data_IF_999469680252
#
_entry.id   IF_999469680252
#
_cell.length_a   1.000
_cell.length_b   1.000
_cell.length_c   1.000
_cell.angle_alpha   90.00
_cell.angle_beta   90.00
_cell.angle_gamma   90.00
#
_symmetry.space_group_name_H-M   'P 1'
#
loop_
_entity.id
_entity.type
_entity.pdbx_description
1 polymer ?
#
# COMPACT_ATOMS: atom_id res chain seq x y z
N UNK A 1 29.03 -18.19 25.60
CA UNK A 1 27.87 -17.29 25.55
C UNK A 1 27.32 -16.90 23.94
N UNK A 2 26.23 -17.35 24.07
CA UNK A 2 25.89 -17.66 22.61
C UNK A 2 25.52 -16.28 22.31
N UNK A 3 25.74 -15.56 21.14
CA UNK A 3 25.63 -14.79 20.25
C UNK A 3 24.15 -14.95 20.00
N UNK A 4 23.77 -13.64 20.50
CA UNK A 4 22.01 -13.33 20.40
C UNK A 4 21.81 -13.51 18.57
N UNK A 5 21.10 -14.32 17.99
CA UNK A 5 20.29 -15.12 16.65
C UNK A 5 19.56 -13.01 16.45
N UNK A 6 19.52 -12.52 15.47
CA UNK A 6 18.52 -11.31 15.31
C UNK A 6 17.83 -11.83 15.08
N UNK A 7 16.50 -11.33 16.07
CA UNK A 7 15.22 -11.91 16.29
C UNK A 7 13.81 -11.94 14.77
N UNK A 8 13.65 -12.21 14.49
CA UNK A 8 12.89 -12.38 13.01
C UNK A 8 12.09 -10.84 13.34
N UNK A 9 12.11 -9.81 11.96
CA UNK A 9 11.42 -8.66 11.93
C UNK A 9 10.52 -8.86 12.32
N UNK A 10 9.82 -8.01 13.29
CA UNK A 10 8.73 -7.96 14.23
C UNK A 10 7.59 -7.32 12.94
N UNK A 11 6.31 -8.16 12.83
CA UNK A 11 5.55 -7.85 12.19
C UNK A 11 4.91 -6.33 11.83
N UNK A 12 4.70 -6.07 11.36
CA UNK A 12 4.51 -4.22 11.21
C UNK A 12 3.15 -3.86 10.16
N UNK A 13 2.39 -3.32 10.37
CA UNK A 13 1.24 -2.76 9.61
C UNK A 13 1.05 -1.38 8.99
N UNK A 14 1.19 -1.15 8.12
CA UNK A 14 0.93 0.45 7.85
C UNK A 14 -1.21 0.38 7.34
N UNK A 15 -1.72 1.28 8.15
CA UNK A 15 -3.09 0.85 7.55
C UNK A 15 -3.57 2.43 7.09
N UNK A 16 -4.04 2.60 5.83
CA UNK A 16 -4.35 3.78 5.25
C UNK A 16 -5.76 3.79 4.76
N UNK A 17 -6.46 4.81 5.32
CA UNK A 17 -8.09 5.01 5.16
C UNK A 17 -8.16 6.41 3.76
N UNK A 18 -8.33 6.00 2.99
CA UNK A 18 -8.76 6.74 1.88
C UNK A 18 -10.11 7.86 1.49
N UNK A 19 -11.03 7.33 2.14
CA UNK A 19 -12.21 7.49 2.05
C UNK A 19 -12.83 8.82 2.29
N UNK A 20 -13.20 9.55 1.42
CA UNK A 20 -14.06 11.12 1.89
C UNK A 20 -15.05 10.79 3.08
N UNK A 21 -15.68 9.57 3.02
CA UNK A 21 -16.69 9.36 3.78
C UNK A 21 -15.82 9.28 5.33
N UNK A 22 -16.26 9.91 6.19
CA UNK A 22 -15.97 9.66 7.75
C UNK A 22 -16.66 9.40 8.71
N UNK A 23 -17.81 9.30 8.33
CA UNK A 23 -19.01 8.37 8.95
C UNK A 23 -19.10 6.95 8.99
N UNK A 24 -19.60 6.04 10.13
CA UNK A 24 -19.84 4.93 10.30
C UNK A 24 -20.32 4.01 9.32
N UNK A 25 -20.62 4.58 7.82
CA UNK A 25 -21.58 4.10 6.86
C UNK A 25 -20.76 3.64 5.92
N UNK A 26 -19.30 4.05 5.15
CA UNK A 26 -18.13 3.78 4.86
C UNK A 26 -17.76 2.24 4.95
N UNK A 27 -18.09 1.56 3.85
CA UNK A 27 -17.69 0.28 4.09
C UNK A 27 -16.27 -0.55 3.59
N UNK A 28 -15.41 0.65 2.83
CA UNK A 28 -14.19 0.62 2.80
C UNK A 28 -13.51 0.68 4.39
N UNK A 29 -13.85 1.58 5.21
CA UNK A 29 -13.36 2.10 6.66
C UNK A 29 -13.95 0.62 7.46
N UNK A 30 -14.81 0.13 7.29
CA UNK A 30 -15.39 -0.91 8.32
C UNK A 30 -14.70 -2.04 8.00
N UNK A 31 -14.59 -2.77 6.14
CA UNK A 31 -13.38 -3.39 5.97
C UNK A 31 -11.63 -3.61 6.53
N UNK A 32 -11.61 -2.31 6.50
CA UNK A 32 -9.80 -2.26 7.02
C UNK A 32 -9.92 -1.97 8.18
N UNK A 33 -11.04 -1.90 9.05
CA UNK A 33 -11.11 -1.37 10.80
C UNK A 33 -11.04 -3.32 10.85
N UNK A 34 -12.19 -4.15 10.70
CA UNK A 34 -11.57 -5.68 10.74
C UNK A 34 -10.51 -6.29 10.08
N UNK A 35 -10.16 -5.95 9.52
CA UNK A 35 -8.68 -6.67 8.82
C UNK A 35 -7.84 -6.17 9.89
N UNK A 36 -7.80 -4.42 10.28
CA UNK A 36 -6.57 -4.24 11.29
C UNK A 36 -6.73 -4.89 12.99
N UNK A 37 -8.05 -4.87 13.36
CA UNK A 37 -8.33 -5.63 14.48
C UNK A 37 -8.09 -6.94 14.46
N UNK A 38 -8.00 -7.52 13.51
CA UNK A 38 -8.00 -9.15 13.45
C UNK A 38 -6.58 -9.08 13.66
N UNK A 39 -5.64 -8.21 12.65
CA UNK A 39 -4.34 -8.36 12.64
C UNK A 39 -3.84 -8.31 14.01
N UNK A 40 -4.01 -7.29 14.58
CA UNK A 40 -3.46 -6.63 15.78
C UNK A 40 -4.33 -7.80 17.35
N UNK A 41 -5.18 -8.65 17.27
CA UNK A 41 -5.15 -9.15 18.03
C UNK A 41 -4.40 -10.81 18.01
N UNK A 42 -3.77 -10.74 16.68
CA UNK A 42 -2.53 -12.10 16.18
C UNK A 42 -1.57 -10.96 16.68
N UNK A 43 -0.71 -10.38 16.10
CA UNK A 43 0.46 -9.89 16.28
C UNK A 43 0.73 -8.38 17.65
N UNK A 44 0.18 -8.21 18.00
CA UNK A 44 -0.07 -7.31 19.16
C UNK A 44 -0.39 -5.97 18.48
N UNK A 45 -0.66 -4.64 19.26
CA UNK A 45 -0.81 -3.57 19.08
C UNK A 45 0.63 -2.64 18.49
N UNK A 46 2.08 -4.05 18.57
CA UNK A 46 3.36 -3.02 18.08
C UNK A 46 3.40 -3.05 16.98
N UNK A 47 3.78 -2.32 15.91
CA UNK A 47 4.07 -2.22 14.56
C UNK A 47 2.66 -1.43 13.55
N UNK A 48 1.53 -1.51 14.28
CA UNK A 48 0.53 -0.92 13.65
C UNK A 48 0.43 0.99 13.96
N UNK A 49 0.66 1.12 12.72
CA UNK A 49 0.60 2.51 12.35
C UNK A 49 -0.54 2.70 11.41
N UNK A 50 -1.46 3.74 11.64
CA UNK A 50 -3.11 3.96 11.23
C UNK A 50 -2.74 5.78 10.49
N UNK A 51 -3.32 5.74 9.60
CA UNK A 51 -3.57 6.97 8.24
C UNK A 51 -4.81 7.29 7.99
N UNK A 52 -5.51 8.04 8.24
CA UNK A 52 -6.59 8.86 8.33
C UNK A 52 -6.16 9.75 7.10
N UNK A 53 -6.50 9.45 5.57
CA UNK A 53 -6.16 10.37 4.78
C UNK A 53 -7.54 11.75 4.74
N UNK A 54 -8.32 11.17 4.89
CA UNK A 54 -9.11 11.95 5.16
C UNK A 54 -9.47 13.11 6.05
N UNK A 55 -9.11 12.67 7.65
CA UNK A 55 -8.54 13.75 8.87
C UNK A 55 -7.27 14.32 8.69
N UNK A 56 -6.08 13.73 8.31
CA UNK A 56 -5.25 14.37 7.92
C UNK A 56 -4.43 14.66 6.78
N UNK A 57 -5.19 14.99 5.93
CA UNK A 57 -4.91 15.34 4.30
C UNK A 57 -3.71 15.48 3.84
N UNK A 58 -2.92 14.55 3.06
CA UNK A 58 -1.34 14.77 2.38
C UNK A 58 -1.73 15.78 1.67
N UNK A 59 -0.87 17.35 1.74
CA UNK A 59 -1.10 18.42 0.80
C UNK A 59 -1.03 17.74 -0.58
N UNK A 60 -1.12 18.91 -1.90
CA UNK A 60 -1.02 18.26 -3.17
C UNK A 60 0.54 18.74 -3.06
N UNK A 61 1.15 18.26 -4.38
CA UNK A 61 2.75 18.55 -4.60
C UNK A 61 2.79 20.06 -4.90
N UNK A 62 3.85 20.22 -4.68
CA UNK A 62 4.26 21.90 -5.60
C UNK A 62 5.59 21.55 -6.24
N UNK A 63 6.10 23.01 -6.81
CA UNK A 63 7.21 23.41 -7.28
C UNK A 63 8.54 22.99 -6.91
N UNK A 64 8.51 23.33 -5.19
CA UNK A 64 9.87 22.51 -4.62
C UNK A 64 9.61 21.25 -4.62
N UNK A 65 8.59 20.24 -4.55
CA UNK A 65 8.78 18.76 -4.27
C UNK A 65 9.48 18.48 -6.05
N UNK A 66 8.58 18.73 -7.06
CA UNK A 66 9.28 18.51 -8.42
C UNK A 66 11.10 18.97 -8.99
N UNK A 67 11.35 20.21 -8.12
CA UNK A 67 12.76 20.80 -8.17
C UNK A 67 13.56 19.99 -7.94
N UNK A 68 13.37 19.28 -6.00
CA UNK A 68 13.98 18.32 -5.47
C UNK A 68 14.27 17.37 -6.71
N UNK A 69 13.09 16.98 -6.45
CA UNK A 69 13.06 15.37 -7.15
C UNK A 69 13.77 15.17 -8.36
N UNK A 70 14.01 16.10 -9.31
CA UNK A 70 14.74 16.36 -10.51
C UNK A 70 15.71 16.59 -10.32
N UNK A 71 16.36 17.15 -9.59
CA UNK A 71 17.71 17.66 -8.53
C UNK A 71 18.36 16.53 -8.65
N UNK A 72 17.47 15.45 -8.16
CA UNK A 72 18.16 14.15 -7.25
C UNK A 72 18.30 13.28 -8.63
N UNK A 73 17.81 12.98 -9.65
CA UNK A 73 17.16 12.31 -10.37
C UNK A 73 18.69 12.65 -11.54
N UNK A 74 19.33 13.99 -11.98
CA UNK A 74 19.70 14.61 -12.52
C UNK A 74 21.29 14.46 -11.80
N UNK A 75 21.76 14.01 -10.81
CA UNK A 75 23.27 14.30 -9.71
C UNK A 75 23.22 13.13 -9.29
N UNK A 76 22.02 12.45 -8.81
CA UNK A 76 21.96 11.13 -8.36
C UNK A 76 20.77 10.70 -7.06
N UNK A 77 20.84 9.51 -6.72
CA UNK A 77 19.84 9.10 -5.60
C UNK A 77 20.24 8.83 -4.37
N UNK A 78 20.18 9.87 -3.31
CA UNK A 78 21.62 9.51 -2.26
C UNK A 78 20.12 9.10 -1.45
N UNK A 79 20.98 8.01 -0.42
CA UNK A 79 20.11 7.64 1.00
C UNK A 79 19.04 8.48 0.96
N UNK A 80 17.65 7.66 2.00
CA UNK A 80 17.04 8.49 2.02
C UNK A 80 16.64 9.44 2.98
N UNK A 81 18.01 9.48 4.07
CA UNK A 81 18.19 9.93 5.33
C UNK A 81 19.08 11.23 4.71
N UNK A 82 19.92 11.25 3.70
CA UNK A 82 21.01 12.18 3.04
C UNK A 82 20.06 13.18 2.27
N UNK A 83 18.76 12.70 1.71
CA UNK A 83 18.14 14.12 1.11
C UNK A 83 17.57 15.10 1.23
N UNK A 84 17.85 15.30 2.45
CA UNK A 84 17.49 16.87 3.43
C UNK A 84 18.99 17.51 3.40
N UNK A 85 19.78 16.86 2.96
CA UNK A 85 21.09 17.90 2.81
C UNK A 85 20.94 18.67 1.59
N UNK A 86 20.34 17.92 0.33
CA UNK A 86 20.39 18.53 -1.10
C UNK A 86 19.15 18.96 -1.19
N UNK A 87 18.78 19.94 -0.06
CA UNK A 87 17.53 20.79 -0.60
C UNK A 87 18.24 22.24 -0.59
N UNK A 88 17.44 23.01 -1.34
CA UNK A 88 18.30 24.44 -1.84
C UNK A 88 17.61 25.66 -1.07
N UNK A 89 16.41 25.58 -0.82
CA UNK A 89 15.77 26.76 -0.18
C UNK A 89 14.64 26.01 1.10
N UNK A 90 13.33 27.01 1.49
CA UNK A 90 12.78 26.62 2.35
C UNK A 90 11.36 25.74 1.51
N UNK A 91 11.13 25.94 0.22
CA UNK A 91 10.20 25.49 -0.23
C UNK A 91 10.56 23.98 -0.04
N UNK A 92 11.56 23.65 -1.04
CA UNK A 92 11.82 22.19 -0.85
C UNK A 92 12.59 21.56 0.40
N UNK A 93 12.45 21.98 1.35
CA UNK A 93 12.62 21.69 2.82
C UNK A 93 10.90 21.35 3.57
N UNK A 94 10.16 22.02 3.30
CA UNK A 94 9.24 21.92 3.48
C UNK A 94 8.79 21.03 2.32
N UNK A 95 8.60 20.65 1.30
CA UNK A 95 8.30 19.19 0.62
C UNK A 95 9.02 18.05 1.27
N UNK A 96 10.34 17.96 1.39
CA UNK A 96 10.60 16.93 2.13
C UNK A 96 10.38 16.39 3.29
N UNK A 97 10.34 18.03 4.49
CA UNK A 97 9.53 17.26 5.77
C UNK A 97 8.19 17.06 5.60
N UNK A 98 7.39 16.97 4.21
CA UNK A 98 6.34 16.10 4.32
C UNK A 98 5.91 15.00 3.84
N UNK A 99 7.27 14.89 2.57
CA UNK A 99 7.34 13.83 2.05
C UNK A 99 8.25 12.38 2.90
N UNK A 100 9.25 12.58 3.22
CA UNK A 100 10.00 11.95 4.18
C UNK A 100 9.50 11.05 5.37
N UNK A 101 8.41 11.37 5.96
CA UNK A 101 7.50 10.70 7.08
C UNK A 101 6.60 9.58 6.40
N UNK A 102 6.32 9.71 5.63
CA UNK A 102 4.99 8.99 4.44
C UNK A 102 5.68 8.21 3.83
N UNK A 103 7.42 7.92 3.36
CA UNK A 103 8.28 7.36 2.68
C UNK A 103 8.16 6.25 3.54
N UNK A 104 9.26 6.57 4.65
CA UNK A 104 9.27 5.75 6.01
C UNK A 104 8.63 4.96 6.72
N UNK A 105 6.98 5.79 7.20
CA UNK A 105 6.13 4.31 6.92
C UNK A 105 6.00 3.38 6.27
N UNK A 106 5.76 3.44 5.10
CA UNK A 106 5.64 2.73 3.71
C UNK A 106 6.99 1.59 3.55
N UNK A 107 7.97 2.16 4.26
CA UNK A 107 9.47 1.65 3.99
C UNK A 107 9.30 1.01 5.63
N UNK A 108 8.92 1.19 6.13
CA UNK A 108 9.06 -0.30 7.59
C UNK A 108 8.05 -0.25 7.60
N UNK A 109 6.91 -1.04 6.40
CA UNK A 109 5.69 -1.78 6.83
C UNK A 109 6.29 -3.11 6.20
N UNK A 110 5.85 -4.42 6.84
CA UNK A 110 5.70 -5.25 6.19
C UNK A 110 4.29 -6.09 5.49
N UNK A 111 2.98 -5.53 6.38
CA UNK A 111 2.36 -4.96 5.49
C UNK A 111 1.18 -3.75 5.24
N UNK A 112 1.02 -3.89 4.23
CA UNK A 112 0.62 -2.45 4.13
C UNK A 112 -0.94 -2.26 3.43
N UNK A 113 -2.16 -1.95 4.35
CA UNK A 113 -3.65 -2.14 4.32
C UNK A 113 -3.82 -0.81 3.34
N UNK A 114 -4.41 -0.56 2.21
CA UNK A 114 -5.01 0.42 1.93
C UNK A 114 -6.88 -0.15 1.37
N UNK A 115 -7.64 1.09 2.32
CA UNK A 115 -8.98 1.48 2.01
C UNK A 115 -9.19 2.30 0.45
N UNK A 116 -9.08 1.64 -0.27
CA UNK A 116 -9.36 2.29 -1.45
C UNK A 116 -11.18 2.58 -1.97
N UNK A 117 -12.11 3.50 -1.89
CA UNK A 117 -13.24 3.68 -2.19
C UNK A 117 -12.86 3.84 -3.67
N UNK A 118 -13.87 3.89 -4.52
CA UNK A 118 -14.18 4.17 -6.33
C UNK A 118 -14.97 5.81 -5.52
N UNK A 119 -14.23 6.88 -6.53
CA UNK A 119 -14.63 8.15 -6.90
C UNK A 119 -14.54 8.30 -8.21
N UNK A 120 -15.15 8.46 -8.90
CA UNK A 120 -15.52 8.66 -10.49
C UNK A 120 -14.30 7.80 -11.28
N UNK A 121 -14.56 6.38 -11.15
CA UNK A 121 -13.97 4.89 -11.82
C UNK A 121 -12.51 4.84 -10.82
N UNK A 122 -11.99 5.61 -10.03
CA UNK A 122 -10.17 5.57 -9.48
C UNK A 122 -10.44 5.79 -7.99
N UNK A 123 -9.28 5.85 -7.38
CA UNK A 123 -9.07 5.98 -6.48
C UNK A 123 -9.57 7.64 -5.53
N UNK A 124 -9.30 7.49 -4.34
CA UNK A 124 -9.67 9.22 -4.25
C UNK A 124 -8.69 10.03 -4.12
N UNK A 125 -8.89 11.26 -4.42
CA UNK A 125 -7.76 12.30 -4.48
C UNK A 125 -6.84 12.59 -3.37
N UNK A 126 -7.74 12.09 -1.87
CA UNK A 126 -7.12 11.78 -0.94
C UNK A 126 -5.67 11.01 -0.90
N UNK A 127 -5.94 9.49 -1.16
CA UNK A 127 -4.88 8.21 -1.57
C UNK A 127 -4.59 9.02 -2.95
N UNK A 128 -4.00 9.49 -4.16
CA UNK A 128 -3.87 9.73 -5.26
C UNK A 128 -2.38 11.31 -4.64
N UNK A 129 -2.95 11.97 -3.74
CA UNK A 129 -1.91 12.87 -2.95
C UNK A 129 -0.82 12.07 -2.03
N UNK A 130 -1.21 10.89 -1.39
CA UNK A 130 -0.40 10.30 -1.03
C UNK A 130 0.59 9.64 -1.61
N UNK A 131 -0.16 8.79 -2.57
CA UNK A 131 1.14 8.06 -3.48
C UNK A 131 1.97 9.04 -4.66
N UNK A 132 1.21 10.33 -4.60
CA UNK A 132 1.93 10.75 -5.19
C UNK A 132 3.35 11.45 -4.84
N UNK A 133 3.12 11.64 -3.41
CA UNK A 133 4.24 12.17 -2.37
C UNK A 133 5.12 10.52 -2.18
N UNK A 134 4.66 9.88 -1.82
CA UNK A 134 5.94 8.54 -1.49
C UNK A 134 6.55 8.03 -3.03
N UNK A 135 5.87 8.44 -3.93
CA UNK A 135 6.42 8.37 -5.25
C UNK A 135 7.71 9.26 -5.40
N UNK A 136 8.74 9.57 -4.16
CA UNK A 136 9.50 10.33 -4.72
C UNK A 136 10.46 9.90 -5.53
N UNK A 137 11.39 10.28 -6.17
CA UNK A 137 12.65 9.75 -6.60
C UNK A 137 13.28 9.24 -5.44
N UNK A 138 14.03 7.60 -5.61
CA UNK A 138 15.00 7.17 -5.03
C UNK A 138 14.02 6.63 -3.91
N UNK A 139 12.74 6.60 -3.35
CA UNK A 139 11.93 6.52 -2.04
C UNK A 139 12.05 5.41 -1.96
N UNK A 140 12.11 3.95 -3.03
CA UNK A 140 12.04 2.95 -2.83
C UNK A 140 12.91 1.58 -3.51
N UNK A 141 14.63 2.26 -3.88
CA UNK A 141 15.46 1.73 -4.64
C UNK A 141 16.86 2.15 -3.32
N UNK A 142 17.20 0.35 -3.50
CA UNK A 142 18.28 0.61 -2.56
C UNK A 142 19.78 1.28 -3.15
N UNK A 143 20.25 2.14 -2.44
CA UNK A 143 21.13 2.83 -2.88
C UNK A 143 22.39 1.81 -3.53
N UNK A 144 22.72 1.00 -3.02
CA UNK A 144 24.09 0.47 -3.10
C UNK A 144 23.61 -0.84 -4.10
N UNK A 145 22.47 -1.44 -4.60
CA UNK A 145 22.14 -2.39 -5.13
C UNK A 145 21.34 -1.93 -6.64
N UNK A 146 20.24 -0.78 -6.52
CA UNK A 146 19.59 -0.37 -7.00
C UNK A 146 18.30 -1.25 -7.01
N UNK A 147 18.01 -2.38 -6.17
CA UNK A 147 17.16 -3.53 -5.86
C UNK A 147 16.09 -2.57 -5.12
N UNK A 148 14.87 -3.25 -5.19
CA UNK A 148 13.41 -2.37 -4.54
C UNK A 148 13.42 -2.47 -3.49
N UNK A 149 13.14 -1.76 -2.38
CA UNK A 149 12.96 -2.24 -0.64
C UNK A 149 11.67 -2.32 -0.35
N UNK A 150 10.54 -2.44 -1.37
CA UNK A 150 9.23 -3.00 -1.40
C UNK A 150 9.12 -4.30 -2.09
N UNK A 151 10.24 -5.63 -1.89
CA UNK A 151 10.04 -6.81 -2.41
C UNK A 151 9.23 -7.48 -1.27
N UNK A 152 9.82 -7.45 -0.24
CA UNK A 152 8.83 -8.26 0.73
C UNK A 152 8.04 -7.37 1.69
N UNK A 153 7.29 -6.29 0.61
CA UNK A 153 5.92 -6.29 1.13
C UNK A 153 5.10 -6.68 0.86
N UNK A 154 4.09 -6.96 1.59
CA UNK A 154 2.77 -7.40 1.55
C UNK A 154 1.53 -6.04 1.29
N UNK A 155 1.06 -6.19 0.25
CA UNK A 155 -0.09 -5.45 -0.23
C UNK A 155 -1.85 -5.78 0.08
N UNK A 156 -2.54 -5.14 0.65
CA UNK A 156 -3.64 -5.49 0.46
C UNK A 156 -4.59 -4.42 0.49
N UNK A 157 -5.54 -4.13 -0.36
CA UNK A 157 -6.28 -3.10 -1.26
C UNK A 157 -7.29 -3.93 -0.94
N UNK A 158 -8.53 -2.65 -0.27
CA UNK A 158 -9.95 -2.86 0.26
C UNK A 158 -10.66 -2.06 -0.63
N UNK A 159 -10.92 -2.36 -1.96
CA UNK A 159 -11.71 -1.49 -3.11
C UNK A 159 -13.21 -1.56 -2.99
N UNK A 160 -14.21 -0.84 -2.67
CA UNK A 160 -15.24 -0.73 -2.41
C UNK A 160 -16.24 0.16 -3.38
N UNK A 161 -17.29 -0.30 -3.75
CA UNK A 161 -17.61 0.16 -4.89
C UNK A 161 -19.27 0.40 -5.17
N UNK A 162 -19.76 1.28 -5.63
CA UNK A 162 -21.11 1.67 -5.17
C UNK A 162 -21.98 1.09 -5.91
N UNK A 163 -21.75 0.65 -7.57
CA UNK A 163 -21.94 0.24 -8.22
C UNK A 163 -21.18 -1.85 -9.02
N UNK A 164 -21.59 -2.52 -9.69
CA UNK A 164 -20.63 -3.99 -10.04
C UNK A 164 -20.07 -3.39 -11.09
N UNK A 165 -18.62 -3.72 -10.80
CA UNK A 165 -17.69 -3.44 -11.48
C UNK A 165 -16.63 -4.57 -11.83
N UNK A 166 -17.00 -5.85 -11.09
CA UNK A 166 -15.97 -7.07 -10.97
C UNK A 166 -15.97 -8.11 -12.54
N UNK A 167 -15.54 -9.24 -12.74
CA UNK A 167 -15.09 -9.60 -13.64
C UNK A 167 -16.65 -9.80 -14.37
N UNK A 168 -16.60 -9.95 -16.19
CA UNK A 168 -18.15 -10.21 -16.36
C UNK A 168 -19.37 -9.36 -16.49
N UNK A 169 -18.87 -8.27 -15.67
CA UNK A 169 -20.12 -7.35 -15.47
C UNK A 169 -20.01 -5.84 -16.74
N UNK A 170 -20.88 -5.63 -17.12
CA UNK A 170 -20.86 -4.30 -18.22
C UNK A 170 -19.63 -3.47 -17.73
N UNK A 171 -19.32 -3.09 -16.78
CA UNK A 171 -18.64 -1.88 -16.32
C UNK A 171 -17.17 -2.40 -15.93
N UNK A 172 -16.68 -3.83 -16.12
CA UNK A 172 -15.36 -4.09 -15.62
C UNK A 172 -14.32 -3.39 -16.10
N UNK A 173 -14.40 -2.95 -17.51
CA UNK A 173 -13.49 -2.01 -18.23
C UNK A 173 -13.27 -0.25 -17.70
N UNK A 174 -14.46 -0.20 -16.50
CA UNK A 174 -14.32 1.11 -16.05
C UNK A 174 -13.26 1.15 -14.18
N UNK A 175 -13.14 -0.33 -13.93
CA UNK A 175 -12.26 -0.21 -13.01
C UNK A 175 -10.97 0.13 -13.08
N UNK A 176 -10.47 1.63 -13.26
CA UNK A 176 -9.30 2.53 -13.17
C UNK A 176 -8.60 2.37 -11.84
N UNK A 177 -9.18 1.39 -10.60
CA UNK A 177 -8.60 1.69 -9.21
C UNK A 177 -7.55 0.74 -9.19
N UNK A 178 -8.07 -0.65 -9.56
CA UNK A 178 -7.33 -1.88 -9.42
C UNK A 178 -6.05 -1.88 -10.35
N UNK A 179 -6.21 -1.56 -11.68
CA UNK A 179 -5.64 -1.65 -12.55
C UNK A 179 -4.49 -0.43 -12.05
N UNK A 180 -4.98 0.72 -11.54
CA UNK A 180 -3.67 1.78 -11.22
C UNK A 180 -2.77 1.18 -9.93
N UNK A 181 -3.53 0.81 -9.26
CA UNK A 181 -2.55 0.63 -8.01
C UNK A 181 -1.97 -0.71 -7.96
N UNK A 182 -2.68 -2.00 -8.70
CA UNK A 182 -1.88 -2.73 -9.10
C UNK A 182 -0.12 -2.33 -9.90
N UNK A 183 -0.45 -1.84 -10.79
CA UNK A 183 0.59 -1.21 -11.52
C UNK A 183 1.63 -0.31 -11.12
N UNK A 184 1.03 0.57 -10.07
CA UNK A 184 2.48 1.57 -9.39
C UNK A 184 2.86 0.59 -8.21
N UNK A 185 1.77 -0.12 -7.35
CA UNK A 185 2.80 -0.50 -6.49
C UNK A 185 4.00 -2.18 -7.24
N UNK A 186 3.40 -2.40 -7.94
CA UNK A 186 4.14 -3.68 -8.97
C UNK A 186 5.30 -2.85 -9.67
N UNK A 187 5.53 -1.99 -10.06
CA UNK A 187 6.33 -1.10 -10.60
C UNK A 187 7.09 -0.45 -9.36
N UNK A 188 6.78 -0.37 -8.47
CA UNK A 188 7.92 -0.09 -7.21
C UNK A 188 8.56 -1.08 -6.75
N UNK A 189 8.18 -2.29 -6.87
CA UNK A 189 8.75 -3.58 -7.21
C UNK A 189 8.51 -4.58 -5.50
N UNK A 190 7.04 -4.53 -5.22
CA UNK A 190 5.61 -5.31 -4.44
C UNK A 190 5.67 -6.54 -5.54
N UNK A 191 6.09 -7.83 -4.82
CA UNK A 191 5.73 -8.97 -5.71
C UNK A 191 4.27 -9.43 -5.96
N UNK A 192 4.07 -9.45 -7.30
CA UNK A 192 2.59 -9.46 -7.61
C UNK A 192 1.45 -10.41 -6.51
N UNK A 193 2.72 -11.68 -6.31
CA UNK A 193 1.95 -12.79 -5.09
C UNK A 193 1.98 -12.16 -3.92
N UNK A 194 2.12 -10.97 -3.91
CA UNK A 194 2.19 -10.11 -2.39
C UNK A 194 1.32 -9.29 -2.53
N UNK A 195 0.59 -9.33 -3.84
CA UNK A 195 -1.02 -8.25 -3.85
C UNK A 195 -1.99 -8.36 -3.52
N UNK A 196 -3.29 -8.20 -2.59
CA UNK A 196 -4.43 -9.01 -2.71
C UNK A 196 -5.13 -7.85 -2.88
N UNK A 197 -6.33 -8.29 -3.55
CA UNK A 197 -7.31 -6.95 -3.82
C UNK A 197 -8.70 -7.38 -3.06
N UNK A 198 -9.34 -7.26 -2.08
CA UNK A 198 -10.87 -7.56 -1.51
C UNK A 198 -11.31 -6.64 -2.18
N UNK A 199 -12.67 -6.95 -2.84
CA UNK A 199 -14.26 -5.99 -3.37
C UNK A 199 -15.09 -6.29 -2.30
N UNK A 200 -15.73 -4.57 -2.36
CA UNK A 200 -17.14 -4.96 -2.02
C UNK A 200 -17.58 -4.29 -2.86
N UNK A 201 -18.90 -4.53 -3.35
CA UNK A 201 -19.47 -3.81 -4.49
C UNK A 201 -21.09 -3.85 -4.19
N UNK A 202 -21.70 -3.06 -5.21
CA UNK A 202 -23.08 -2.64 -4.97
C UNK A 202 -23.71 -2.09 -3.62
N UNK A 203 -22.24 -1.04 -2.97
CA UNK A 203 -22.60 -0.80 -1.82
C UNK A 203 -24.05 0.26 -1.79
N UNK A 204 -24.07 0.77 -2.92
CA UNK A 204 -25.86 1.75 -2.81
C UNK A 204 -26.61 1.38 -3.38
N UNK A 205 -27.02 0.01 -3.04
CA UNK A 205 -28.02 -0.52 -3.12
C UNK A 205 -29.17 -0.65 -1.87
N UNK A 206 -28.17 -0.76 -0.64
CA UNK A 206 -29.33 0.14 0.81
C UNK A 206 -29.98 1.44 0.27
N UNK A 207 -29.47 2.20 -0.16
CA UNK A 207 -29.51 3.56 -0.34
C UNK A 207 -30.13 4.65 -1.64
N UNK A 208 -30.16 3.62 -2.92
CA UNK A 208 -30.49 4.24 -4.24
C UNK A 208 -31.38 3.36 -4.27
N UNK A 209 -32.54 4.17 -4.30
CA UNK A 209 -33.72 3.27 -4.71
C UNK A 209 -33.39 2.13 -6.23
N UNK A 210 -33.02 3.19 -7.33
CA UNK A 210 -33.02 2.07 -8.30
C UNK A 210 -32.25 1.09 -8.83
N UNK A 211 -30.83 1.12 -7.17
CA UNK A 211 -30.46 -0.32 -7.21
C UNK A 211 -30.80 -0.82 -6.03
N UNK A 212 -32.05 -1.33 -5.26
CA UNK A 212 -32.63 -1.48 -4.18
C UNK A 212 -32.75 -3.40 -4.61
N UNK A 213 -33.03 -3.91 -5.98
CA UNK A 213 -33.27 -4.98 -6.35
C UNK A 213 -31.68 -5.65 -6.19
N UNK A 214 -30.56 -4.84 -6.09
CA UNK A 214 -29.13 -5.65 -6.12
C UNK A 214 -29.04 -6.18 -4.33
N UNK A 215 -29.81 -5.74 -3.89
CA UNK A 215 -29.26 -5.89 -1.67
C UNK A 215 -28.71 -6.78 -1.73
N UNK A 216 -29.76 -8.08 -2.16
CA UNK A 216 -29.12 -9.59 -1.80
C UNK A 216 -27.29 -9.50 -2.39
N UNK A 217 -27.20 -9.16 -3.42
CA UNK A 217 -25.86 -9.16 -4.19
C UNK A 217 -25.13 -8.21 -3.52
N UNK A 218 -25.39 -7.37 -2.90
CA UNK A 218 -24.08 -6.19 -1.93
C UNK A 218 -24.34 -7.04 -1.01
N UNK A 219 -25.08 -7.86 -0.17
CA UNK A 219 -25.25 -8.44 1.04
C UNK A 219 -24.09 -9.45 0.91
N UNK A 220 -24.14 -10.34 -0.11
CA UNK A 220 -23.16 -11.44 -0.42
C UNK A 220 -21.34 -10.97 -0.69
N UNK A 221 -21.77 -9.98 -1.39
CA UNK A 221 -20.54 -9.35 -1.95
C UNK A 221 -19.72 -8.59 -0.74
N UNK A 222 -20.17 -8.02 0.89
CA UNK A 222 -19.78 -7.56 1.31
C UNK A 222 -19.42 -8.74 2.61
N UNK A 223 -20.41 -9.64 2.48
CA UNK A 223 -20.26 -10.61 3.28
C UNK A 223 -18.82 -11.71 3.21
N UNK A 224 -18.83 -12.02 1.76
CA UNK A 224 -17.41 -12.58 1.26
C UNK A 224 -16.04 -11.44 1.39
N UNK A 225 -16.25 -10.29 1.68
CA UNK A 225 -15.33 -9.31 1.60
C UNK A 225 -14.88 -9.07 3.18
N UNK A 226 -15.42 -9.55 4.31
CA UNK A 226 -15.70 -10.01 5.26
C UNK A 226 -14.82 -10.58 5.57
N UNK A 227 -14.78 -12.05 5.51
CA UNK A 227 -14.31 -13.29 5.12
C UNK A 227 -12.98 -13.04 4.62
N UNK A 228 -13.13 -12.37 3.50
CA UNK A 228 -11.35 -12.30 3.11
C UNK A 228 -10.54 -12.09 3.91
N UNK A 229 -10.71 -10.51 4.14
CA UNK A 229 -10.26 -9.55 4.62
C UNK A 229 -9.32 -10.57 6.20
N UNK A 230 -10.74 -10.80 7.10
CA UNK A 230 -10.40 -11.59 8.21
C UNK A 230 -9.35 -12.38 7.72
N UNK A 231 -9.75 -13.87 6.78
CA UNK A 231 -8.47 -14.81 6.30
C UNK A 231 -6.77 -14.02 6.03
N UNK A 232 -6.80 -13.00 5.64
CA UNK A 232 -5.67 -12.35 4.56
C UNK A 232 -5.22 -11.73 6.24
N UNK A 233 -5.94 -11.39 7.13
CA UNK A 233 -5.31 -10.91 8.27
C UNK A 233 -4.68 -11.60 9.29
N UNK A 234 -5.43 -12.85 9.24
CA UNK A 234 -4.20 -14.21 9.65
C UNK A 234 -3.28 -14.59 9.65
N UNK A 235 -3.18 -14.76 8.14
CA UNK A 235 -2.43 -15.21 7.40
C UNK A 235 -0.33 -14.72 7.82
N UNK A 236 0.05 -15.15 8.32
CA UNK A 236 1.56 -14.71 8.56
C UNK A 236 2.45 -14.18 7.27
N UNK A 237 3.20 -13.37 7.25
CA UNK A 237 4.08 -12.54 5.94
C UNK A 237 5.00 -13.61 5.73
N UNK A 238 4.42 -14.69 4.45
CA UNK A 238 5.80 -15.52 4.04
C UNK A 238 6.66 -14.86 4.11
N UNK A 239 7.87 -14.96 4.95
CA UNK A 239 9.64 -15.23 4.37
C UNK A 239 9.73 -15.51 3.34
N UNK A 240 10.25 -14.97 2.23
CA UNK A 240 10.25 -15.72 1.39
C UNK A 240 11.76 -16.35 1.31
N UNK A 241 11.97 -17.85 1.52
CA UNK A 241 13.11 -18.38 1.22
C UNK A 241 14.47 -18.04 0.51
N UNK A 242 15.10 -16.99 0.98
CA UNK A 242 16.15 -16.66 0.57
C UNK A 242 16.90 -18.35 0.45
N UNK A 243 17.13 -18.80 -1.10
CA UNK A 243 17.29 -19.84 -1.60
C UNK A 243 19.25 -19.77 -1.26
N UNK A 244 19.46 -21.02 -0.51
CA UNK A 244 20.84 -21.34 0.12
C UNK A 244 21.27 -21.89 -1.28
N UNK A 245 22.06 -20.90 -1.71
CA UNK A 245 23.48 -20.81 -3.04
C UNK A 245 24.07 -22.26 -2.32
N UNK A 246 23.59 -23.12 -3.28
CA UNK A 246 24.37 -24.57 -3.29
C UNK A 246 25.84 -24.09 -4.02
N UNK A 247 26.74 -24.72 -2.58
CA UNK A 247 28.19 -24.37 -2.85
C UNK A 247 28.52 -25.41 -3.98
N UNK A 248 29.18 -25.12 -4.81
CA UNK A 248 30.04 -25.52 -5.79
C UNK A 248 31.33 -25.49 -5.79
N UNK A 249 31.84 -25.85 -4.69
CA UNK A 249 33.37 -26.10 -4.60
C UNK A 249 34.12 -26.60 -6.07
N UNK A 250 35.47 -25.98 -6.28
CA UNK A 250 36.00 -26.39 -7.68
C UNK A 250 36.57 -27.67 -7.57
N UNK A 251 36.20 -28.02 -8.46
CA UNK A 251 37.41 -29.36 -8.95
C UNK A 251 38.00 -29.36 -10.57
N UNK A 252 39.24 -29.32 -10.09
CA UNK A 252 40.25 -29.03 -11.22
C UNK A 252 40.33 -30.34 -12.16
N UNK A 253 40.80 -30.81 -13.64
CA UNK A 253 40.84 -32.08 -13.57
C UNK A 253 41.00 -32.44 -15.72
N UNK A 254 41.54 -31.85 -15.66
CA UNK A 254 42.98 -32.44 -16.99
C UNK A 254 41.92 -33.20 -17.96
N UNK A 255 41.86 -32.72 -19.08
CA UNK A 255 42.45 -33.52 -20.53
C UNK A 255 41.90 -32.56 -21.68
#
# INVERSE_FOLDING_TARGET
MPADVPGEPAASLLHLDSSANRRGDSVSRELTALFAETWRARHGPAGYRYRDLAADPVPPLDTGYCTLGRRLEQNGLPPLDEVGAWTRCPAEEREWALTRPLVTELLAAGTVLIGAPMYNYAVSALLKAWIDRVGFPGAFTDPHTGESLLRGTRLVVVTTRGGAYGPGTPREAWDFQTAYLRTYFGKQGVAEENIRFVSAEMTLAGLVPHLSRHRPAAADSLAAARARVTELAAETAGVGEAGTAGARSPEGGRQ
#
